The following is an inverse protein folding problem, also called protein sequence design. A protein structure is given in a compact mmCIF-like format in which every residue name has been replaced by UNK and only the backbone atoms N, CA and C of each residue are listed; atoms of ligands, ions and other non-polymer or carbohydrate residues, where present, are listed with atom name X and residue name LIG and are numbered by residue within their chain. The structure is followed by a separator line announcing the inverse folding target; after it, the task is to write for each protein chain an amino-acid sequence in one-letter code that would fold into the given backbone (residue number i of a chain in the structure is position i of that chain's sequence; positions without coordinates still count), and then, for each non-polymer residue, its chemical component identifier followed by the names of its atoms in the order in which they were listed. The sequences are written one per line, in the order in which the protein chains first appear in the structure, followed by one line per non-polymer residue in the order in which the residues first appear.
data_IF_470501431750
#
_entry.id   IF_470501431750
#
_cell.length_a   1.000
_cell.length_b   1.000
_cell.length_c   1.000
_cell.angle_alpha   90.00
_cell.angle_beta   90.00
_cell.angle_gamma   90.00
#
_symmetry.space_group_name_H-M   'P 1'
#
loop_
_entity.id
_entity.type
_entity.pdbx_description
1 polymer ?
#
# COMPACT_ATOMS: atom_id res chain seq x y z
N UNK A 1 -12.09 39.65 20.36
CA UNK A 1 -11.31 39.58 19.40
C UNK A 1 -11.32 38.33 19.08
N UNK A 2 -11.03 38.15 17.51
CA UNK A 2 -10.96 37.12 16.51
C UNK A 2 -9.57 36.41 16.45
N UNK A 3 -9.86 35.13 16.57
CA UNK A 3 -8.86 34.05 16.82
C UNK A 3 -8.71 33.70 15.36
N UNK A 4 -7.88 33.73 14.53
CA UNK A 4 -7.26 33.74 13.45
C UNK A 4 -6.61 32.23 13.47
N UNK A 5 -7.58 31.13 13.04
CA UNK A 5 -6.76 29.35 13.29
C UNK A 5 -5.94 29.45 12.05
N UNK A 6 -4.70 29.65 11.89
CA UNK A 6 -4.31 29.48 10.49
C UNK A 6 -3.83 28.06 10.27
N UNK A 7 -4.57 27.74 9.56
CA UNK A 7 -4.58 25.98 9.54
C UNK A 7 -3.29 25.67 8.87
N UNK A 8 -2.20 25.17 9.41
CA UNK A 8 -1.36 25.11 8.73
C UNK A 8 -1.35 23.76 8.26
N UNK A 9 -1.65 23.67 6.96
CA UNK A 9 -1.51 22.40 5.84
C UNK A 9 -0.01 21.76 5.76
N UNK A 10 0.33 21.25 7.31
CA UNK A 10 1.53 20.36 7.07
C UNK A 10 1.11 18.79 6.42
N UNK A 11 1.77 19.01 5.19
CA UNK A 11 1.23 17.69 4.26
C UNK A 11 1.86 16.89 5.00
N UNK A 12 1.39 16.01 6.18
CA UNK A 12 1.80 14.67 6.03
C UNK A 12 2.05 13.75 5.01
N UNK A 13 3.20 14.06 4.51
CA UNK A 13 2.82 13.20 2.73
C UNK A 13 3.81 11.98 3.58
N UNK A 14 2.91 11.40 4.92
CA UNK A 14 4.00 9.98 5.44
C UNK A 14 2.91 8.62 4.42
N UNK A 15 3.59 8.91 3.34
CA UNK A 15 3.30 7.19 2.48
C UNK A 15 3.65 6.37 3.63
N UNK A 16 3.18 5.93 4.35
CA UNK A 16 2.80 4.87 4.93
C UNK A 16 3.07 3.23 4.46
N UNK A 17 3.99 3.21 4.39
CA UNK A 17 4.47 1.86 3.93
C UNK A 17 3.47 0.61 4.48
N UNK A 18 2.88 0.38 3.50
CA UNK A 18 1.82 -1.29 3.90
C UNK A 18 2.35 -2.40 3.83
N UNK A 19 2.36 -3.41 5.20
CA UNK A 19 3.16 -4.30 5.25
C UNK A 19 2.36 -5.35 5.23
N UNK A 20 2.54 -6.70 4.32
CA UNK A 20 1.63 -7.62 4.51
C UNK A 20 2.18 -9.15 4.52
N UNK A 21 1.71 -9.84 5.29
CA UNK A 21 2.41 -11.17 5.85
C UNK A 21 2.39 -12.02 4.56
N UNK A 22 3.31 -13.39 4.13
CA UNK A 22 3.21 -13.70 3.48
C UNK A 22 2.01 -14.65 3.02
N UNK A 23 1.40 -15.15 4.10
CA UNK A 23 -0.21 -16.02 4.82
C UNK A 23 -1.24 -14.98 3.98
N UNK A 24 -1.73 -13.71 4.20
CA UNK A 24 -2.56 -12.72 3.33
C UNK A 24 -2.16 -12.29 2.30
N UNK A 25 -1.10 -12.50 1.50
CA UNK A 25 -0.38 -12.40 0.64
C UNK A 25 -1.19 -13.83 -0.64
N UNK A 26 -0.89 -14.90 0.00
CA UNK A 26 -1.11 -15.99 -0.26
C UNK A 26 -2.62 -16.14 -0.58
N UNK A 27 -3.32 -15.57 0.82
CA UNK A 27 -5.22 -15.94 0.61
C UNK A 27 -5.32 -14.61 -0.77
N UNK A 28 -4.63 -13.65 -0.64
CA UNK A 28 -5.30 -12.80 -1.49
C UNK A 28 -5.19 -12.76 -2.74
N UNK A 29 -3.83 -13.86 -3.37
CA UNK A 29 -3.65 -14.78 -4.50
C UNK A 29 -5.11 -15.34 -5.09
N UNK A 30 -5.57 -16.02 -3.76
CA UNK A 30 -6.81 -17.01 -4.48
C UNK A 30 -7.88 -16.63 -4.32
N UNK A 31 -7.83 -15.10 -3.81
CA UNK A 31 -9.57 -14.39 -3.54
C UNK A 31 -9.92 -13.77 -4.78
N UNK A 32 -10.95 -14.30 -5.02
CA UNK A 32 -11.68 -14.26 -6.45
C UNK A 32 -12.23 -12.24 -6.66
N UNK A 33 -11.82 -11.63 -5.41
CA UNK A 33 -12.17 -9.80 -6.19
C UNK A 33 -10.59 -9.43 -6.54
N UNK A 34 -9.43 -10.18 -6.80
CA UNK A 34 -8.26 -9.84 -6.85
C UNK A 34 -8.77 -10.09 -8.32
N UNK A 35 -7.84 -9.21 -9.32
CA UNK A 35 -7.73 -8.92 -10.65
C UNK A 35 -6.40 -9.72 -10.96
N UNK A 36 -5.49 -8.79 -10.51
CA UNK A 36 -3.73 -9.58 -10.62
C UNK A 36 -3.18 -8.81 -9.36
N UNK A 37 -1.89 -9.20 -9.82
CA UNK A 37 -1.20 -8.79 -8.45
C UNK A 37 0.32 -8.81 -9.43
N UNK A 38 1.03 -8.10 -9.13
CA UNK A 38 2.25 -7.99 -9.92
C UNK A 38 3.15 -7.63 -8.43
N UNK A 39 4.40 -7.65 -8.82
CA UNK A 39 5.44 -7.79 -7.78
C UNK A 39 6.55 -6.89 -8.44
N UNK A 40 7.43 -5.97 -7.50
CA UNK A 40 8.47 -5.65 -8.03
C UNK A 40 9.61 -5.86 -6.75
N UNK A 41 10.77 -6.10 -7.17
CA UNK A 41 11.84 -6.04 -6.11
C UNK A 41 12.43 -4.31 -5.90
N UNK A 42 12.38 -4.22 -4.46
CA UNK A 42 12.56 -2.91 -3.80
C UNK A 42 14.23 -2.76 -3.19
N UNK A 43 14.98 -2.55 -4.08
CA UNK A 43 16.46 -2.31 -3.09
C UNK A 43 16.51 -1.50 -1.81
N UNK A 44 15.57 -0.45 -2.40
CA UNK A 44 15.35 0.19 -1.00
C UNK A 44 15.25 0.06 0.55
N UNK A 45 14.45 -1.37 0.27
CA UNK A 45 13.45 -1.72 1.68
C UNK A 45 14.29 -2.85 1.55
N UNK A 46 14.67 -3.77 0.55
CA UNK A 46 15.39 -5.02 0.29
C UNK A 46 14.18 -6.12 0.72
N UNK A 47 13.30 -5.44 0.28
CA UNK A 47 11.62 -6.31 0.00
C UNK A 47 11.44 -6.48 -1.04
N UNK A 48 9.95 -7.47 -1.24
CA UNK A 48 9.35 -7.31 -2.86
C UNK A 48 7.80 -6.22 -2.11
N UNK A 49 7.74 -5.45 -3.41
CA UNK A 49 6.64 -4.34 -3.59
C UNK A 49 5.57 -5.72 -4.11
N UNK A 50 4.61 -5.45 -3.73
CA UNK A 50 3.28 -6.23 -4.44
C UNK A 50 2.28 -5.15 -5.11
N UNK A 51 1.72 -4.94 -6.53
CA UNK A 51 0.16 -4.05 -6.62
C UNK A 51 -0.18 -5.20 -6.96
N UNK A 52 -1.45 -4.65 -6.14
CA UNK A 52 -2.32 -5.51 -6.06
C UNK A 52 -3.89 -4.81 -6.93
N UNK A 53 -3.96 -4.69 -8.02
CA UNK A 53 -5.16 -5.11 -8.74
C UNK A 53 -6.38 -5.19 -8.27
N UNK A 54 -7.57 -4.72 -8.30
CA UNK A 54 -8.65 -5.81 -7.48
C UNK A 54 -9.75 -5.13 -8.87
N UNK A 55 -11.50 -6.22 -9.14
CA UNK A 55 -11.47 -6.20 -10.35
C UNK A 55 -12.77 -4.78 -9.72
N UNK A 56 -12.59 -4.08 -9.16
CA UNK A 56 -13.02 -2.69 -9.28
C UNK A 56 -12.71 -1.88 -9.89
N UNK A 57 -11.59 -2.17 -10.17
CA UNK A 57 -10.41 -0.83 -10.81
C UNK A 57 -10.06 -0.23 -9.87
N UNK A 58 -9.73 -0.36 -8.33
CA UNK A 58 -8.93 0.23 -7.29
C UNK A 58 -7.73 -1.05 -7.15
N UNK A 59 -6.34 0.12 -6.86
CA UNK A 59 -5.03 -0.62 -6.37
C UNK A 59 -4.41 -0.69 -5.37
N UNK A 60 -3.76 -1.34 -4.91
CA UNK A 60 -2.80 -1.25 -3.54
C UNK A 60 -1.88 -1.64 -3.68
N UNK A 61 -0.26 -0.81 -2.86
CA UNK A 61 0.79 -1.28 -3.00
C UNK A 61 0.98 -1.77 -1.34
N UNK A 62 1.46 -2.87 -1.22
CA UNK A 62 2.02 -3.35 -0.40
C UNK A 62 3.39 -4.46 -0.58
N UNK A 63 4.21 -4.05 0.75
CA UNK A 63 5.41 -4.63 1.19
C UNK A 63 5.67 -6.17 1.67
N UNK A 64 5.92 -7.27 1.05
CA UNK A 64 6.14 -8.23 1.97
C UNK A 64 7.55 -8.64 1.87
N UNK A 65 7.92 -9.19 3.03
CA UNK A 65 9.69 -9.22 3.65
C UNK A 65 9.65 -11.05 3.22
N UNK A 66 10.39 -11.61 3.16
CA UNK A 66 11.12 -12.69 1.60
C UNK A 66 11.56 -13.56 2.98
#
# INVERSE_FOLDING_TARGET
MKVKITFIKTSIDKLVDFWIEEEELEQLKNDSFVKSIDRNWDDSKEAWLYSIEYQNGDSEEVYCNV
#
